data_IF_776218355783
#
_entry.id   IF_776218355783
#
_cell.length_a   1.000
_cell.length_b   1.000
_cell.length_c   1.000
_cell.angle_alpha   90.00
_cell.angle_beta   90.00
_cell.angle_gamma   90.00
#
_symmetry.space_group_name_H-M   'P 1'
#
loop_
_entity.id
_entity.type
_entity.pdbx_description
1 polymer ?
#
# COMPACT_ATOMS: atom_id res chain seq x y z
N UNK A 1 3.11 -30.25 -1.64
CA UNK A 1 3.35 -29.89 -0.54
C UNK A 1 4.74 -28.89 -0.60
N UNK A 2 4.70 -27.53 -0.17
CA UNK A 2 5.91 -26.73 -0.08
C UNK A 2 5.50 -25.64 0.81
N UNK A 3 6.73 -25.72 1.86
CA UNK A 3 6.46 -24.74 3.26
C UNK A 3 7.13 -23.66 2.46
N UNK A 4 6.65 -22.11 2.21
CA UNK A 4 7.48 -20.96 1.87
C UNK A 4 7.79 -20.12 2.88
N UNK A 5 8.37 -19.39 3.23
CA UNK A 5 9.13 -18.74 4.11
C UNK A 5 10.46 -18.64 4.76
N UNK A 6 10.95 -16.98 4.79
CA UNK A 6 12.51 -16.86 5.60
C UNK A 6 12.69 -17.50 6.60
N UNK A 7 13.32 -18.17 7.47
CA UNK A 7 13.90 -18.25 8.91
C UNK A 7 13.59 -17.17 9.48
N UNK A 8 13.86 -16.26 9.38
CA UNK A 8 13.49 -15.11 10.55
C UNK A 8 12.30 -14.32 10.51
N UNK A 9 11.40 -14.52 9.68
CA UNK A 9 9.89 -14.13 9.63
C UNK A 9 8.95 -15.33 10.51
N UNK A 10 8.18 -14.74 11.45
CA UNK A 10 7.18 -15.83 12.27
C UNK A 10 6.08 -16.37 11.51
N UNK A 11 6.34 -16.25 10.29
CA UNK A 11 4.98 -16.81 9.32
C UNK A 11 5.70 -17.64 8.61
N UNK A 12 4.93 -18.98 8.06
CA UNK A 12 5.16 -19.88 6.91
C UNK A 12 4.09 -20.46 6.14
N UNK A 13 3.76 -20.71 4.83
CA UNK A 13 2.74 -20.61 3.82
C UNK A 13 3.26 -21.82 3.58
N UNK A 14 2.11 -22.45 3.77
CA UNK A 14 1.65 -24.13 3.03
C UNK A 14 0.91 -23.99 1.87
N UNK A 15 2.05 -24.34 0.70
CA UNK A 15 1.30 -24.05 -0.56
C UNK A 15 1.22 -25.68 -1.54
N UNK A 16 0.20 -25.78 -1.89
CA UNK A 16 -0.16 -27.23 -2.48
C UNK A 16 0.31 -27.02 -4.44
N UNK A 17 1.91 -27.36 -4.28
CA UNK A 17 2.54 -27.22 -5.63
C UNK A 17 2.06 -28.52 -6.67
N UNK A 18 1.78 -29.46 -6.24
CA UNK A 18 0.67 -30.63 -6.82
C UNK A 18 0.13 -31.43 -6.19
N UNK A 19 -1.43 -31.31 -6.92
CA UNK A 19 -2.62 -32.59 -6.06
C UNK A 19 -3.40 -32.97 -7.36
N UNK A 20 -3.13 -34.20 -7.23
CA UNK A 20 -3.58 -35.18 -8.18
C UNK A 20 -5.40 -35.20 -8.44
N UNK A 21 -5.60 -35.10 -7.02
CA UNK A 21 -7.39 -34.99 -6.42
C UNK A 21 -7.97 -33.62 -5.75
N UNK A 22 -7.25 -32.54 -6.27
CA UNK A 22 -8.14 -31.57 -6.05
C UNK A 22 -7.66 -30.14 -6.41
N UNK A 23 -8.01 -28.91 -5.88
CA UNK A 23 -6.98 -27.64 -6.82
C UNK A 23 -5.57 -27.38 -5.56
N UNK A 24 -5.20 -26.94 -6.51
CA UNK A 24 -3.29 -26.98 -6.20
C UNK A 24 -3.09 -25.47 -5.49
N UNK A 25 -4.93 -24.60 -5.32
CA UNK A 25 -4.32 -23.14 -4.94
C UNK A 25 -5.04 -22.69 -3.73
N UNK A 26 -4.86 -24.37 -2.97
CA UNK A 26 -5.65 -24.19 -1.46
C UNK A 26 -3.99 -23.32 -0.67
N UNK A 27 -3.83 -22.87 -0.17
CA UNK A 27 -2.50 -22.02 0.78
C UNK A 27 -3.54 -22.46 2.37
N UNK A 28 -2.48 -22.77 3.21
CA UNK A 28 -2.46 -22.83 4.87
C UNK A 28 -1.27 -21.86 5.44
N UNK A 29 -1.76 -20.58 6.17
CA UNK A 29 -0.31 -20.27 6.71
C UNK A 29 -0.82 -20.36 8.58
N UNK A 30 0.74 -20.65 8.76
CA UNK A 30 0.81 -20.88 10.13
C UNK A 30 2.02 -19.99 10.50
N UNK A 31 1.74 -19.49 11.83
CA UNK A 31 2.77 -18.84 13.13
C UNK A 31 3.83 -20.14 13.67
N UNK A 32 4.58 -19.38 13.19
CA UNK A 32 5.59 -20.05 14.85
C UNK A 32 5.41 -19.53 16.04
N UNK A 33 4.97 -20.62 17.06
CA UNK A 33 4.50 -20.43 18.54
C UNK A 33 6.24 -20.91 19.19
N UNK A 34 6.56 -20.97 20.65
CA UNK A 34 6.86 -22.04 21.39
C UNK A 34 6.51 -23.53 21.24
N UNK A 35 4.92 -23.98 20.79
CA UNK A 35 4.57 -25.23 20.66
C UNK A 35 5.06 -25.55 19.36
N UNK A 36 5.73 -24.92 18.59
CA UNK A 36 6.11 -25.32 17.18
C UNK A 36 4.80 -24.71 15.79
N UNK A 37 4.27 -25.32 15.27
CA UNK A 37 3.57 -24.56 14.04
C UNK A 37 2.02 -24.28 14.58
N UNK A 38 1.96 -23.11 14.38
CA UNK A 38 0.03 -23.39 14.90
C UNK A 38 -0.63 -22.84 13.70
N UNK A 39 -1.62 -22.83 13.50
CA UNK A 39 -2.59 -22.61 12.19
C UNK A 39 -2.85 -21.17 12.30
N UNK A 40 -2.96 -20.77 11.20
CA UNK A 40 -3.47 -18.73 11.70
C UNK A 40 -4.85 -19.06 10.67
N UNK A 41 -5.72 -19.31 11.78
CA UNK A 41 -7.32 -19.09 11.49
C UNK A 41 -7.54 -17.74 10.16
N UNK A 42 -6.93 -16.52 10.69
CA UNK A 42 -7.57 -15.61 9.91
C UNK A 42 -6.36 -14.41 9.90
N UNK A 43 -5.95 -14.98 8.74
CA UNK A 43 -4.24 -14.32 7.89
C UNK A 43 -4.21 -12.34 8.11
N UNK A 44 -5.49 -12.35 7.57
CA UNK A 44 -5.60 -11.26 6.76
C UNK A 44 -5.64 -10.08 8.45
N UNK A 45 -6.27 -10.46 9.69
CA UNK A 45 -6.21 -9.84 10.84
C UNK A 45 -4.89 -9.77 11.01
N UNK A 46 -4.11 -10.54 10.64
CA UNK A 46 -2.68 -10.55 11.49
C UNK A 46 -1.94 -9.51 10.42
N UNK A 47 -2.03 -9.68 9.25
CA UNK A 47 -1.70 -8.56 8.64
C UNK A 47 -1.90 -7.01 8.70
N UNK A 48 -3.41 -6.84 8.58
CA UNK A 48 -3.77 -5.55 8.90
C UNK A 48 -3.50 -4.78 10.25
N UNK A 49 -3.11 -5.96 11.37
CA UNK A 49 -2.52 -5.39 12.65
C UNK A 49 -3.45 -3.93 13.21
N UNK A 50 -2.97 -3.20 14.26
CA UNK A 50 -3.60 -2.50 14.34
C UNK A 50 -4.38 -1.06 12.80
N UNK A 51 -4.45 -1.59 11.70
CA UNK A 51 -5.21 -0.89 10.87
C UNK A 51 -6.24 -1.55 11.07
N UNK A 52 -7.14 -2.53 11.61
CA UNK A 52 -8.11 -2.94 12.03
C UNK A 52 -8.95 -1.90 12.84
N UNK A 53 -7.98 -1.39 14.01
CA UNK A 53 -8.56 -0.86 14.68
C UNK A 53 -8.65 0.55 14.74
N UNK A 54 -8.72 0.92 13.20
CA UNK A 54 -8.59 2.31 12.83
C UNK A 54 -9.65 2.58 11.70
N UNK A 55 -9.88 1.50 11.16
CA UNK A 55 -11.45 1.35 10.41
C UNK A 55 -12.43 2.16 11.33
N UNK A 56 -13.36 2.80 10.49
CA UNK A 56 -14.17 3.88 11.38
C UNK A 56 -13.71 4.70 11.90
N UNK A 57 -12.17 5.02 12.15
CA UNK A 57 -11.85 6.22 12.51
C UNK A 57 -12.12 7.27 10.98
N UNK A 58 -11.73 8.59 11.59
CA UNK A 58 -11.63 9.77 10.19
C UNK A 58 -10.42 9.82 9.41
N UNK A 59 -9.14 9.52 9.91
CA UNK A 59 -8.18 9.57 8.76
C UNK A 59 -7.47 8.51 9.31
N UNK A 60 -7.13 7.97 8.13
CA UNK A 60 -5.41 7.05 8.23
C UNK A 60 -4.31 7.87 7.88
N UNK A 61 -3.00 7.34 7.90
CA UNK A 61 -1.90 8.12 7.81
C UNK A 61 -1.71 7.82 6.28
N UNK A 62 -1.29 9.55 5.81
CA UNK A 62 -0.80 9.07 4.25
C UNK A 62 0.29 8.07 4.18
N UNK A 63 0.61 7.60 2.91
CA UNK A 63 1.02 6.75 2.16
C UNK A 63 0.61 4.95 2.42
N UNK A 64 -0.87 5.16 2.90
CA UNK A 64 -1.00 4.16 3.48
C UNK A 64 -2.43 3.62 2.68
N UNK A 65 -2.59 2.24 2.02
CA UNK A 65 -3.71 1.99 1.49
C UNK A 65 -4.02 0.59 2.16
N UNK A 66 -5.07 -0.24 1.91
CA UNK A 66 -5.47 -1.68 1.68
C UNK A 66 -5.68 -2.04 0.64
N UNK A 67 -5.09 -3.43 0.42
CA UNK A 67 -5.56 -4.19 -1.15
C UNK A 67 -6.20 -5.60 -0.44
N UNK A 68 -7.29 -6.17 -1.24
CA UNK A 68 -7.76 -7.32 -1.42
C UNK A 68 -7.17 -8.06 -2.30
N UNK A 69 -6.15 -9.27 -2.07
CA UNK A 69 -5.85 -10.17 -3.39
C UNK A 69 -5.82 -11.42 -3.36
N UNK A 70 -5.99 -12.15 -4.65
CA UNK A 70 -6.34 -13.67 -4.63
C UNK A 70 -5.33 -14.67 -4.10
N UNK A 71 -5.14 -15.13 -3.38
CA UNK A 71 -3.53 -16.18 -2.76
C UNK A 71 -4.61 -17.46 -3.04
N UNK A 72 -4.16 -17.59 -4.14
CA UNK A 72 -4.86 -19.39 -4.12
C UNK A 72 -6.45 -19.38 -4.06
N UNK A 73 -7.03 -20.35 -3.32
CA UNK A 73 -8.76 -19.78 -2.64
C UNK A 73 -9.03 -19.26 -2.30
N UNK A 74 -8.07 -18.81 -1.39
CA UNK A 74 -8.73 -17.24 -0.35
C UNK A 74 -8.42 -16.22 -0.88
N UNK A 75 -9.03 -14.97 0.07
CA UNK A 75 -8.57 -13.48 -0.22
C UNK A 75 -7.80 -13.53 1.04
N UNK A 76 -7.33 -12.02 0.76
CA UNK A 76 -6.21 -11.72 2.07
C UNK A 76 -6.22 -10.70 1.96
N UNK A 77 -6.39 -9.43 2.60
CA UNK A 77 -6.42 -8.33 3.10
C UNK A 77 -5.07 -8.25 3.51
N UNK A 78 -4.06 -7.19 2.66
CA UNK A 78 -3.07 -6.58 3.14
C UNK A 78 -3.07 -4.77 3.20
N UNK A 79 -1.87 -4.39 4.59
CA UNK A 79 -2.00 -3.18 4.54
C UNK A 79 -0.39 -2.73 3.32
N UNK A 80 -0.68 -1.59 2.45
CA UNK A 80 0.63 -1.55 1.91
C UNK A 80 1.31 -0.24 1.96
N UNK A 81 1.74 0.10 2.53
CA UNK A 81 2.79 1.35 2.50
C UNK A 81 4.19 1.60 1.92
N UNK A 82 3.83 3.42 1.67
CA UNK A 82 4.63 4.06 0.55
C UNK A 82 5.02 4.75 1.26
N UNK A 83 6.69 5.41 0.81
CA UNK A 83 7.12 6.63 1.19
C UNK A 83 8.00 7.48 0.01
N UNK A 84 7.30 8.51 -0.05
CA UNK A 84 8.24 9.16 -1.25
C UNK A 84 8.91 10.44 -0.48
N UNK A 85 10.33 10.43 -1.23
CA UNK A 85 11.18 11.34 -0.07
C UNK A 85 11.79 12.26 -1.25
N UNK A 86 11.95 13.40 -1.01
CA UNK A 86 12.80 14.32 -1.78
C UNK A 86 14.05 13.93 -1.40
N UNK A 87 14.79 13.73 -2.66
CA UNK A 87 16.45 13.48 -2.13
C UNK A 87 17.30 14.53 -3.33
N UNK A 88 18.24 15.01 -2.18
CA UNK A 88 19.18 15.83 -3.30
C UNK A 88 20.40 14.76 -4.14
N UNK A 89 20.32 13.64 -3.82
CA UNK A 89 20.92 13.11 -4.85
C UNK A 89 20.25 12.99 -6.40
N UNK A 90 21.72 12.83 -7.49
CA UNK A 90 20.78 12.78 -8.94
C UNK A 90 20.40 11.12 -8.67
N UNK A 91 21.17 10.18 -7.77
CA UNK A 91 20.69 8.99 -7.91
C UNK A 91 19.47 8.71 -6.84
N UNK A 92 18.23 8.54 -7.61
CA UNK A 92 17.18 8.26 -6.64
C UNK A 92 16.55 6.35 -6.42
N UNK A 93 16.71 6.69 -5.23
CA UNK A 93 15.73 5.03 -4.77
C UNK A 93 14.90 4.49 -4.85
N UNK A 94 14.65 3.42 -5.25
CA UNK A 94 13.51 2.98 -5.63
C UNK A 94 13.71 1.29 -4.91
N UNK A 95 12.83 0.89 -3.87
CA UNK A 95 13.01 0.00 -3.16
C UNK A 95 11.36 -0.70 -2.89
N UNK A 96 11.08 -1.90 -2.78
CA UNK A 96 10.11 -2.26 -2.59
C UNK A 96 10.16 -3.65 -1.80
N UNK A 97 9.71 -3.94 -0.83
CA UNK A 97 9.17 -5.07 -0.11
C UNK A 97 7.94 -5.97 -0.44
N UNK A 98 7.80 -7.36 -0.83
CA UNK A 98 6.68 -7.92 -0.71
C UNK A 98 5.92 -7.84 -2.22
N UNK A 99 6.32 -6.94 -3.03
CA UNK A 99 5.83 -6.98 -4.26
C UNK A 99 7.24 -6.84 -5.60
N UNK A 100 6.47 -7.10 -6.72
CA UNK A 100 7.17 -7.12 -8.00
C UNK A 100 7.99 -5.54 -8.18
N UNK A 101 9.24 -5.79 -8.16
CA UNK A 101 10.17 -4.30 -8.80
C UNK A 101 9.70 -3.43 -9.94
N UNK A 102 9.95 -4.76 -11.22
CA UNK A 102 9.89 -4.15 -12.31
C UNK A 102 8.17 -3.72 -12.33
N UNK A 103 6.86 -4.33 -11.32
CA UNK A 103 5.80 -3.71 -11.46
C UNK A 103 5.86 -2.65 -11.03
N UNK A 104 6.46 -2.67 -9.68
CA UNK A 104 6.36 -0.79 -9.16
C UNK A 104 6.85 0.38 -9.99
N UNK A 105 7.99 0.16 -10.91
CA UNK A 105 8.57 0.36 -11.76
C UNK A 105 7.24 1.36 -12.75
N UNK A 106 6.53 0.42 -13.90
CA UNK A 106 5.95 0.61 -14.48
C UNK A 106 4.50 1.55 -13.51
N UNK A 107 4.03 1.19 -12.34
CA UNK A 107 3.06 2.13 -12.04
C UNK A 107 3.68 3.27 -11.58
N UNK A 108 4.81 3.44 -11.10
CA UNK A 108 5.47 4.81 -10.84
C UNK A 108 5.65 5.68 -12.22
N UNK A 109 5.53 4.91 -13.47
CA UNK A 109 5.97 5.50 -14.98
C UNK A 109 4.53 5.93 -15.19
N UNK A 110 2.89 5.17 -14.51
CA UNK A 110 1.58 5.52 -14.97
C UNK A 110 1.56 6.37 -14.34
N UNK A 111 2.02 6.70 -13.05
CA UNK A 111 1.53 7.60 -12.41
C UNK A 111 2.10 9.26 -12.28
N UNK A 112 3.26 9.14 -12.95
CA UNK A 112 4.19 10.02 -13.19
C UNK A 112 3.11 10.46 -14.82
N UNK A 113 3.27 9.90 -15.53
CA UNK A 113 2.68 10.28 -17.15
C UNK A 113 1.13 10.27 -17.51
N UNK A 114 0.32 9.78 -16.38
CA UNK A 114 -1.06 9.81 -16.84
C UNK A 114 -1.51 10.41 -15.75
N UNK A 115 -1.56 10.78 -14.16
CA UNK A 115 -1.44 11.36 -13.39
C UNK A 115 -1.08 12.68 -12.83
N UNK A 116 0.48 12.93 -13.36
CA UNK A 116 1.03 13.98 -13.17
C UNK A 116 1.83 14.12 -12.10
N UNK A 117 1.86 12.63 -11.21
CA UNK A 117 2.83 13.22 -10.07
C UNK A 117 4.37 12.91 -10.59
N UNK A 118 5.33 13.87 -10.09
CA UNK A 118 6.48 13.97 -10.22
C UNK A 118 7.49 13.23 -9.68
N UNK A 119 7.17 12.16 -9.61
CA UNK A 119 8.42 10.93 -9.32
C UNK A 119 9.39 10.80 -9.38
N UNK A 120 10.23 11.30 -10.53
CA UNK A 120 11.23 11.22 -10.81
C UNK A 120 12.22 11.24 -10.22
N UNK A 121 12.27 12.24 -9.31
CA UNK A 121 13.21 13.32 -8.48
C UNK A 121 13.35 12.77 -7.17
N UNK A 122 12.29 11.68 -6.27
CA UNK A 122 12.05 11.41 -5.40
C UNK A 122 12.96 9.80 -5.39
N UNK A 123 12.94 9.88 -4.05
CA UNK A 123 12.97 8.21 -3.53
C UNK A 123 12.15 7.13 -2.95
N UNK A 124 11.84 6.47 -3.76
CA UNK A 124 10.49 5.99 -3.32
C UNK A 124 10.38 4.67 -2.52
N UNK A 125 9.44 4.39 -1.63
CA UNK A 125 9.72 2.90 -0.59
C UNK A 125 8.65 2.41 -0.87
N UNK A 126 8.02 1.35 -1.29
CA UNK A 126 7.08 0.17 -0.32
C UNK A 126 7.62 -0.46 -0.24
N UNK A 127 6.09 -1.12 0.85
CA UNK A 127 6.40 -2.12 1.93
C UNK A 127 4.99 -2.73 1.81
N UNK A 128 4.90 -4.27 1.58
CA UNK A 128 3.63 -4.65 2.10
C UNK A 128 3.91 -5.62 3.65
N UNK A 129 2.96 -4.93 4.51
CA UNK A 129 2.82 -5.23 5.51
C UNK A 129 3.04 -6.63 5.85
N UNK A 130 3.54 -7.58 6.90
CA UNK A 130 3.52 -8.99 6.91
C UNK A 130 4.81 -10.12 6.40
N UNK A 131 5.05 -8.83 5.67
CA UNK A 131 6.69 -9.51 4.46
C UNK A 131 6.18 -11.02 3.66
N UNK A 132 4.98 -10.96 3.78
CA UNK A 132 4.79 -11.86 2.49
C UNK A 132 5.20 -11.52 1.02
N UNK A 133 5.52 -12.20 -0.14
CA UNK A 133 5.74 -11.33 -1.44
C UNK A 133 3.96 -11.88 -1.47
N UNK A 134 3.93 -10.84 -2.69
CA UNK A 134 2.41 -11.24 -3.10
C UNK A 134 2.35 -10.71 -4.39
N UNK A 135 2.14 -11.33 -5.09
CA UNK A 135 1.85 -11.17 -6.71
C UNK A 135 0.80 -10.97 -7.43
N UNK A 136 -0.10 -10.89 -6.81
CA UNK A 136 -1.96 -10.38 -7.68
C UNK A 136 -1.54 -9.02 -8.06
N UNK A 137 -1.75 -8.95 -9.56
CA UNK A 137 -2.15 -7.14 -9.63
C UNK A 137 -3.04 -6.81 -9.44
N UNK A 138 -4.01 -7.43 -9.02
CA UNK A 138 -5.49 -6.80 -8.63
C UNK A 138 -4.81 -5.74 -7.08
N UNK A 139 -3.57 -6.04 -6.99
CA UNK A 139 -3.02 -4.96 -5.78
C UNK A 139 -2.83 -3.88 -6.49
N UNK A 140 -2.63 -3.46 -7.88
CA UNK A 140 -1.88 -2.71 -8.05
C UNK A 140 -2.71 -1.29 -7.59
N UNK A 141 -3.55 -0.71 -7.42
CA UNK A 141 -4.35 0.09 -7.45
C UNK A 141 -3.96 0.72 -5.92
N UNK A 142 -3.57 -0.22 -5.06
CA UNK A 142 -3.79 -0.30 -4.07
C UNK A 142 -2.05 0.27 -3.40
N UNK A 143 -1.32 -0.11 -4.25
CA UNK A 143 -0.06 0.39 -4.73
C UNK A 143 0.18 1.57 -4.81
N UNK A 144 -0.90 2.03 -5.78
CA UNK A 144 -0.32 3.28 -6.40
C UNK A 144 -1.16 4.10 -5.67
N UNK A 145 -2.50 4.20 -4.69
CA UNK A 145 -3.24 4.96 -3.66
C UNK A 145 -2.32 4.94 -2.80
N UNK A 146 -1.18 3.90 -2.06
CA UNK A 146 0.14 4.46 -1.33
C UNK A 146 0.79 5.63 -1.70
N UNK A 147 1.66 5.33 -2.95
CA UNK A 147 2.21 6.24 -3.57
C UNK A 147 1.72 7.61 -3.56
N UNK A 148 0.83 7.62 -4.31
CA UNK A 148 0.13 8.84 -4.69
C UNK A 148 0.17 9.79 -3.28
N UNK A 149 -0.76 9.04 -2.49
CA UNK A 149 -1.01 9.72 -0.72
C UNK A 149 0.17 10.23 -0.54
N UNK A 150 1.44 9.19 -0.36
CA UNK A 150 2.23 9.96 0.16
C UNK A 150 2.97 10.78 -0.36
N UNK A 151 2.67 10.97 -1.76
CA UNK A 151 3.74 12.45 -2.56
C UNK A 151 2.86 13.10 -2.22
N UNK A 152 1.43 12.98 -2.10
CA UNK A 152 0.14 14.01 -2.00
C UNK A 152 0.03 14.56 -0.47
N UNK A 153 0.76 13.98 0.41
CA UNK A 153 0.61 14.30 1.78
C UNK A 153 -0.82 14.43 2.25
N UNK A 154 -1.63 13.29 1.62
CA UNK A 154 -3.47 13.10 1.74
C UNK A 154 -3.28 12.02 2.35
N UNK A 155 -4.45 11.49 2.84
CA UNK A 155 -4.78 10.22 3.32
C UNK A 155 -6.15 10.21 2.70
N UNK A 156 -6.42 8.63 2.75
CA UNK A 156 -7.67 7.72 2.17
C UNK A 156 -8.62 7.54 3.45
N UNK A 157 -9.69 7.13 3.15
CA UNK A 157 -10.58 6.50 4.23
C UNK A 157 -10.20 5.29 4.54
N UNK A 158 -10.09 4.95 5.98
CA UNK A 158 -9.11 3.88 6.79
C UNK A 158 -10.40 2.63 6.10
N UNK A 159 -11.38 2.82 6.20
CA UNK A 159 -12.52 1.54 5.74
C UNK A 159 -12.17 1.30 4.62
N UNK A 160 -11.63 1.73 3.24
CA UNK A 160 -11.30 1.83 2.12
C UNK A 160 -10.24 0.59 1.33
N UNK A 161 -10.97 -0.06 0.88
CA UNK A 161 -10.16 -1.46 -0.06
C UNK A 161 -9.90 -1.10 -1.04
N UNK A 162 -9.14 -1.19 -1.81
CA UNK A 162 -8.60 -0.91 -3.52
C UNK A 162 -8.49 -2.58 -4.00
N UNK A 163 -8.89 -2.47 -5.27
CA UNK A 163 -8.54 -3.67 -5.79
C UNK A 163 -9.06 -3.61 -7.22
N UNK A 164 -7.79 -3.70 -8.02
CA UNK A 164 -8.14 -3.45 -9.39
C UNK A 164 -6.28 -3.57 -10.30
N UNK A 165 -6.45 -4.10 -11.13
CA UNK A 165 -5.00 -4.42 -12.13
C UNK A 165 -4.86 -2.75 -12.76
N UNK A 166 -3.72 -2.39 -13.01
CA UNK A 166 -3.50 -0.71 -13.66
C UNK A 166 -3.02 -1.18 -15.18
N UNK A 167 -3.23 -1.22 -15.93
CA UNK A 167 -2.51 -0.94 -17.02
C UNK A 167 -1.80 0.32 -17.59
N UNK A 168 -0.60 0.13 -18.60
CA UNK A 168 0.09 1.35 -19.35
C UNK A 168 -0.38 2.28 -19.63
N UNK A 169 -1.69 2.16 -20.15
CA UNK A 169 -2.52 3.51 -20.55
C UNK A 169 -3.22 4.08 -19.26
N UNK A 170 -3.30 3.42 -18.26
CA UNK A 170 -3.91 4.06 -16.88
C UNK A 170 -5.20 3.81 -17.11
N UNK A 171 -5.69 2.52 -17.46
CA UNK A 171 -7.04 2.11 -17.44
C UNK A 171 -7.01 1.21 -16.41
N UNK A 172 -8.15 0.61 -15.62
CA UNK A 172 -8.25 -0.04 -14.68
C UNK A 172 -9.09 -2.03 -15.13
N UNK A 173 -8.10 -2.68 -14.98
CA UNK A 173 -8.59 -4.20 -15.60
C UNK A 173 -9.15 -4.52 -14.63
N UNK A 174 -10.06 -5.56 -15.12
CA UNK A 174 -11.05 -7.21 -14.60
C UNK A 174 -9.67 -7.78 -13.36
N UNK A 175 -10.51 -7.94 -12.53
CA UNK A 175 -10.00 -9.16 -11.33
C UNK A 175 -10.60 -10.16 -11.17
N UNK A 176 -10.02 -11.30 -11.07
CA UNK A 176 -10.42 -12.42 -10.67
C UNK A 176 -11.14 -12.69 -8.99
N UNK A 177 -12.41 -13.20 -9.21
CA UNK A 177 -12.61 -13.48 -7.88
C UNK A 177 -13.27 -12.06 -7.12
N UNK A 178 -13.15 -10.84 -7.44
CA UNK A 178 -13.57 -9.85 -6.99
C UNK A 178 -14.61 -9.97 -5.91
N UNK A 179 -16.05 -10.66 -5.89
CA UNK A 179 -16.45 -11.07 -4.83
C UNK A 179 -16.40 -11.63 -3.37
N UNK A 180 -15.30 -13.01 -3.83
CA UNK A 180 -14.86 -13.07 -2.50
C UNK A 180 -13.77 -11.97 -1.66
N UNK A 181 -12.95 -11.27 -2.50
CA UNK A 181 -11.90 -10.16 -1.95
C UNK A 181 -13.17 -9.27 -1.23
N UNK A 182 -14.23 -8.77 -1.51
CA UNK A 182 -14.84 -7.75 -1.12
C UNK A 182 -15.73 -8.33 0.07
N UNK A 183 -15.79 -9.80 0.16
CA UNK A 183 -16.86 -10.33 1.18
C UNK A 183 -15.98 -10.09 2.40
N UNK A 184 -14.76 -11.05 2.08
CA UNK A 184 -13.61 -10.70 3.29
C UNK A 184 -13.47 -9.60 3.66
N UNK A 185 -13.18 -8.51 2.89
CA UNK A 185 -13.18 -7.26 2.95
C UNK A 185 -14.05 -6.92 4.11
N UNK A 186 -15.38 -6.65 3.60
CA UNK A 186 -16.56 -6.37 4.73
C UNK A 186 -16.62 -7.53 6.16
N UNK A 187 -16.29 -9.11 6.14
CA UNK A 187 -16.18 -9.72 7.24
C UNK A 187 -15.12 -8.83 7.98
N UNK A 188 -14.27 -8.01 7.71
CA UNK A 188 -13.22 -7.45 8.37
C UNK A 188 -13.44 -6.41 9.06
N UNK A 189 -14.58 -5.41 8.58
CA UNK A 189 -15.50 -4.15 8.53
C UNK A 189 -14.89 -3.15 7.82
N UNK A 190 -14.37 -3.61 6.85
CA UNK A 190 -14.16 -2.38 5.66
C UNK A 190 -15.74 -2.03 5.10
N UNK A 191 -16.13 -0.45 5.23
CA UNK A 191 -17.52 -0.48 4.58
C UNK A 191 -17.22 0.49 2.67
N UNK A 192 -15.91 0.20 2.19
CA UNK A 192 -15.82 1.45 1.24
C UNK A 192 -15.08 0.18 0.40
N UNK A 193 -15.27 0.14 -1.08
CA UNK A 193 -14.51 -0.59 -2.08
C UNK A 193 -13.97 0.25 -2.89
N UNK A 194 -12.87 0.76 -3.81
CA UNK A 194 -12.84 0.83 -5.30
C UNK A 194 -12.58 -0.01 -6.20
N UNK A 195 -13.04 -0.57 -7.01
CA UNK A 195 -12.74 -1.73 -7.69
C UNK A 195 -13.12 -1.38 -9.36
N UNK A 196 -12.64 -2.36 -10.21
CA UNK A 196 -12.76 -2.07 -11.84
C UNK A 196 -14.18 -2.39 -12.39
N UNK A 197 -14.66 -1.35 -13.12
CA UNK A 197 -15.83 -1.04 -12.97
C UNK A 197 -16.67 -2.30 -14.51
N UNK A 198 -15.93 -2.65 -14.85
CA UNK A 198 -15.65 -3.71 -15.72
C UNK A 198 -16.46 -5.11 -15.00
N UNK A 199 -16.12 -5.74 -13.74
CA UNK A 199 -16.79 -6.66 -13.03
C UNK A 199 -17.92 -6.21 -12.73
N UNK A 200 -18.40 -5.25 -13.01
CA UNK A 200 -19.86 -4.89 -12.33
C UNK A 200 -20.63 -5.53 -12.69
N UNK A 201 -21.97 -5.18 -12.65
CA UNK A 201 -22.34 -5.82 -11.44
C UNK A 201 -22.19 -7.00 -10.74
N UNK A 202 -21.94 -7.47 -9.43
CA UNK A 202 -21.26 -8.22 -9.03
C UNK A 202 -22.68 -9.10 -8.71
N UNK A 203 -22.81 -10.19 -8.61
CA UNK A 203 -23.59 -11.82 -8.76
C UNK A 203 -24.31 -11.62 -7.28
N UNK A 204 -23.41 -11.77 -6.04
CA UNK A 204 -23.72 -11.29 -5.04
C UNK A 204 -22.82 -10.28 -4.09
N UNK A 205 -23.02 -8.97 -4.41
CA UNK A 205 -22.68 -7.84 -3.52
C UNK A 205 -22.05 -8.15 -2.27
N UNK A 206 -21.70 -7.18 -1.48
CA UNK A 206 -21.46 -7.38 0.15
C UNK A 206 -22.59 -6.38 0.29
N UNK A 207 -23.25 -6.92 1.62
CA UNK A 207 -24.79 -6.10 1.37
C UNK A 207 -24.19 -4.79 2.53
N UNK A 208 -22.92 -4.29 2.90
CA UNK A 208 -23.00 -3.53 3.88
C UNK A 208 -21.60 -2.61 3.22
N UNK A 209 -21.31 -2.59 2.02
CA UNK A 209 -20.35 -1.78 1.98
C UNK A 209 -20.54 -1.38 0.50
N UNK A 210 -20.25 0.21 0.22
CA UNK A 210 -20.49 1.18 -0.74
C UNK A 210 -18.84 0.35 -2.15
N UNK A 211 -19.58 0.49 -3.20
CA UNK A 211 -18.75 -0.52 -4.11
C UNK A 211 -18.49 1.02 -5.00
N UNK A 212 -17.67 1.27 -5.78
CA UNK A 212 -17.24 2.33 -6.50
C UNK A 212 -16.69 1.58 -7.86
N UNK A 213 -17.24 1.76 -8.73
CA UNK A 213 -16.85 0.92 -10.36
C UNK A 213 -16.08 2.58 -10.81
N UNK A 214 -14.48 1.72 -11.39
CA UNK A 214 -13.97 2.70 -11.79
C UNK A 214 -12.96 2.07 -13.12
N UNK A 215 -13.23 3.16 -14.12
CA UNK A 215 -12.26 2.66 -15.55
C UNK A 215 -11.03 3.22 -15.65
N UNK A 216 -10.72 4.17 -14.91
CA UNK A 216 -9.05 4.82 -15.21
C UNK A 216 -8.63 5.10 -13.50
N UNK A 217 -7.28 4.94 -13.46
CA UNK A 217 -6.78 5.55 -12.72
C UNK A 217 -6.66 7.14 -11.80
N UNK A 218 -6.91 8.05 -12.70
CA UNK A 218 -7.49 9.28 -12.72
C UNK A 218 -8.80 9.19 -11.80
N UNK A 219 -10.01 8.45 -12.79
CA UNK A 219 -11.05 8.30 -11.44
C UNK A 219 -10.93 7.14 -10.44
N UNK A 220 -10.11 6.57 -10.13
CA UNK A 220 -9.80 5.68 -8.72
C UNK A 220 -9.24 6.98 -7.80
N UNK A 221 -8.45 7.33 -8.18
CA UNK A 221 -7.66 8.49 -7.62
C UNK A 221 -8.78 9.71 -6.80
N UNK A 222 -9.55 10.37 -7.83
CA UNK A 222 -10.26 11.25 -7.34
C UNK A 222 -11.63 10.46 -6.72
N UNK A 223 -11.36 9.53 -6.53
CA UNK A 223 -12.94 8.67 -5.51
C UNK A 223 -12.20 8.18 -4.35
N UNK A 224 -10.55 8.28 -4.57
CA UNK A 224 -10.27 7.52 -2.91
C UNK A 224 -9.41 9.20 -2.13
N UNK A 225 -9.14 10.29 -3.00
CA UNK A 225 -8.56 11.39 -2.09
C UNK A 225 -9.53 12.29 -1.92
N UNK A 226 -10.50 12.90 -0.86
CA UNK A 226 -11.29 13.81 -0.78
C UNK A 226 -10.60 15.25 -1.64
N UNK A 227 -11.65 15.97 -2.58
CA UNK A 227 -11.06 17.01 -2.78
C UNK A 227 -9.90 17.13 -3.92
N UNK A 228 -9.31 15.74 -4.13
CA UNK A 228 -7.96 16.29 -5.42
C UNK A 228 -8.63 16.03 -6.69
N UNK A 229 -8.45 17.41 -6.89
CA UNK A 229 -8.32 18.15 -8.57
C UNK A 229 -6.98 18.06 -8.95
N UNK A 230 -7.32 17.34 -10.29
CA UNK A 230 -6.27 17.08 -11.51
C UNK A 230 -6.49 18.32 -12.44
N UNK A 231 -5.71 19.01 -12.73
CA UNK A 231 -5.29 19.55 -14.04
C UNK A 231 -5.12 18.72 -15.00
N UNK A 232 -6.18 18.75 -16.08
CA UNK A 232 -5.84 17.77 -16.88
C UNK A 232 -4.58 18.70 -17.78
N UNK A 233 -3.48 19.17 -17.27
CA UNK A 233 -2.50 19.99 -18.04
C UNK A 233 -1.22 20.15 -16.91
N UNK A 234 -1.33 18.99 -16.61
CA UNK A 234 0.60 19.19 -15.47
C UNK A 234 1.30 18.63 -16.69
N UNK A 235 1.55 19.41 -17.60
CA UNK A 235 2.91 19.25 -18.20
C UNK A 235 4.22 19.80 -16.83
N UNK A 236 5.29 18.99 -16.58
CA UNK A 236 5.60 20.22 -16.05
C UNK A 236 6.41 21.05 -16.28
N UNK A 237 6.38 22.31 -15.39
CA UNK A 237 6.58 23.06 -15.67
C UNK A 237 8.63 23.11 -15.23
N UNK A 238 9.50 22.95 -16.57
CA UNK A 238 10.85 23.32 -16.52
C UNK A 238 11.15 24.39 -15.82
N UNK A 239 11.04 25.04 -15.58
CA UNK A 239 11.72 26.16 -14.92
C UNK A 239 11.41 26.32 -13.15
N UNK A 240 10.94 25.99 -12.70
CA UNK A 240 11.14 25.87 -11.40
C UNK A 240 11.98 25.77 -10.79
N UNK A 241 13.08 26.61 -10.09
CA UNK A 241 14.14 26.29 -9.07
C UNK A 241 13.57 25.54 -8.32
N UNK A 242 13.98 24.56 -7.22
CA UNK A 242 13.63 24.31 -5.84
C UNK A 242 13.18 25.67 -4.98
N UNK A 243 12.23 25.49 -4.62
CA UNK A 243 12.08 26.57 -3.37
C UNK A 243 13.24 26.32 -2.03
N UNK A 244 13.99 27.76 -2.09
CA UNK A 244 14.62 27.83 -0.78
C UNK A 244 14.17 26.95 0.43
N UNK A 245 14.58 25.94 1.32
CA UNK A 245 14.62 25.61 2.42
C UNK A 245 14.75 26.79 3.51
N UNK A 246 13.86 27.49 4.08
CA UNK A 246 13.89 28.63 5.05
C UNK A 246 14.49 28.05 6.33
N UNK A 247 16.16 28.34 6.20
CA UNK A 247 16.67 27.67 7.78
C UNK A 247 15.93 28.54 8.49
N UNK A 248 15.43 27.67 9.25
CA UNK A 248 14.89 28.25 10.99
C UNK A 248 16.20 28.20 11.46
N UNK A 249 17.00 29.89 11.84
CA UNK A 249 17.66 29.68 12.74
C UNK A 249 17.64 29.40 14.55
N UNK A 250 18.18 28.38 14.27
CA UNK A 250 18.60 27.88 15.61
C UNK A 250 19.62 28.76 16.12
N UNK A 251 18.76 29.37 17.25
CA UNK A 251 19.66 30.40 18.48
C UNK A 251 20.47 29.78 18.91
N UNK A 252 22.48 29.96 18.52
CA UNK A 252 22.89 29.64 19.21
C UNK A 252 23.64 30.71 20.58
N UNK A 253 22.37 30.58 21.29
CA UNK A 253 22.73 30.91 22.66
C UNK A 253 23.09 30.07 23.93
N UNK A 254 22.73 28.79 23.47
CA UNK A 254 22.97 28.23 24.68
C UNK A 254 24.19 27.45 24.96
N UNK A 255 25.31 27.88 24.55
CA UNK A 255 26.99 27.52 24.90
C UNK A 255 28.17 28.55 25.76
N UNK A 256 27.24 28.59 26.93
CA UNK A 256 28.47 29.46 27.78
C UNK A 256 28.50 29.46 29.18
N UNK A 257 27.53 28.68 29.86
CA UNK A 257 27.26 28.21 31.27
C UNK A 257 27.47 27.24 31.91
N UNK A 258 28.32 26.42 31.17
CA UNK A 258 29.38 25.15 31.87
C UNK A 258 30.70 24.74 31.74
N UNK A 259 31.43 26.22 31.83
CA UNK A 259 33.23 26.21 31.66
C UNK A 259 33.26 27.19 33.28
N UNK A 260 32.24 27.46 34.20
CA UNK A 260 32.46 28.15 35.16
C UNK A 260 32.71 27.61 36.90
N UNK A 261 32.50 26.39 36.80
CA UNK A 261 32.07 25.57 38.12
C UNK A 261 33.31 23.97 38.57
N UNK A 262 33.95 24.22 37.76
CA UNK A 262 35.33 23.39 38.57
C UNK A 262 36.36 23.72 39.03
N UNK A 263 36.56 25.02 39.41
CA UNK A 263 38.27 25.66 40.00
C UNK A 263 37.72 25.85 41.43
N UNK A 264 37.28 25.43 42.52
CA UNK A 264 37.02 25.74 44.14
C UNK A 264 36.93 24.10 44.84
N UNK A 265 38.01 23.49 44.41
CA UNK A 265 37.99 22.73 45.35
C UNK A 265 39.37 21.77 45.85
N UNK A 266 40.11 22.61 46.16
CA UNK A 266 41.37 21.62 47.28
C UNK A 266 41.49 21.97 48.29
#
# INVERSE_FOLDING_TARGET
LQFEGERTRQLRVLRAIKNRFGSTTELALFAMAESGLVEVDNPSALFLGDRLAKVGLKQAASGTAVIAGGEGSRSLLLEVQALTVSTGNPNVRRVVNGWDYNRLLQLLAVLEKRIGLSLSRLDVYVNIVGGLDFEDPGGDLGIAFAVATSFLDRSIDPGLVAVGEVGLTGEIRAVQNLGARLKEAQRLGFNKAIVPKVNLPLQNPPSKMEVIGVDSLADALRAAIPGLVMDGRSRPNQNEAPKKVVESKFDATAKNDIVSKNDSLK
#
